data_IF_222310654273
#
_entry.id   IF_222310654273
#
_cell.length_a   1.000
_cell.length_b   1.000
_cell.length_c   1.000
_cell.angle_alpha   90.00
_cell.angle_beta   90.00
_cell.angle_gamma   90.00
#
_symmetry.space_group_name_H-M   'P 1'
#
loop_
_entity.id
_entity.type
_entity.pdbx_description
1 polymer ?
#
# COMPACT_ATOMS: atom_id res chain seq x y z
N UNK A 1 -9.25 -14.38 -14.88
CA UNK A 1 -10.01 -14.20 -16.29
C UNK A 1 -9.87 -12.28 -16.02
N UNK A 2 -9.48 -12.15 -16.52
CA UNK A 2 -9.63 -10.35 -17.24
C UNK A 2 -10.96 -9.90 -17.62
N UNK A 3 -11.49 -9.14 -17.07
CA UNK A 3 -12.74 -8.02 -17.79
C UNK A 3 -11.78 -6.68 -18.42
N UNK A 4 -12.23 -7.21 -19.71
CA UNK A 4 -11.68 -5.93 -19.99
C UNK A 4 -12.10 -4.56 -19.78
N UNK A 5 -11.44 -3.27 -20.04
CA UNK A 5 -11.80 -2.80 -18.85
C UNK A 5 -12.86 -1.64 -20.38
N UNK A 6 -14.43 -2.05 -19.70
CA UNK A 6 -15.13 -0.91 -20.19
C UNK A 6 -14.95 0.35 -20.80
N UNK A 7 -14.55 0.81 -21.93
CA UNK A 7 -14.41 2.64 -22.06
C UNK A 7 -15.50 2.44 -21.93
N UNK A 8 -16.12 3.36 -20.75
CA UNK A 8 -17.45 4.13 -20.33
C UNK A 8 -17.35 5.63 -20.90
N UNK A 9 -17.28 5.85 -22.54
CA UNK A 9 -17.84 7.55 -22.86
C UNK A 9 -19.16 7.97 -22.76
N UNK A 10 -18.67 8.99 -21.54
CA UNK A 10 -20.43 9.77 -21.33
C UNK A 10 -20.33 10.84 -19.60
N UNK A 11 -20.79 11.56 -19.45
CA UNK A 11 -21.33 12.22 -18.32
C UNK A 11 -21.14 11.56 -17.29
N UNK A 12 -20.77 11.84 -16.05
CA UNK A 12 -20.60 11.15 -14.98
C UNK A 12 -22.40 10.84 -14.43
N UNK A 13 -22.45 9.81 -13.94
CA UNK A 13 -23.50 9.17 -13.19
C UNK A 13 -23.85 9.07 -11.85
N UNK A 14 -24.33 10.09 -11.36
CA UNK A 14 -24.32 10.19 -9.69
C UNK A 14 -26.11 9.84 -9.37
N UNK A 15 -25.86 9.24 -8.10
CA UNK A 15 -27.10 8.50 -7.64
C UNK A 15 -27.58 9.84 -7.37
N UNK A 16 -29.47 10.08 -7.23
CA UNK A 16 -30.09 11.35 -6.74
C UNK A 16 -30.10 11.32 -5.53
N UNK A 17 -29.69 10.60 -4.55
CA UNK A 17 -29.33 10.65 -3.02
C UNK A 17 -27.97 10.69 -2.63
N UNK A 18 -26.88 10.60 -3.82
CA UNK A 18 -25.55 10.96 -3.63
C UNK A 18 -24.92 12.51 -3.25
N UNK A 19 -24.63 12.98 -2.01
CA UNK A 19 -24.13 14.31 -2.09
C UNK A 19 -23.24 14.59 -2.87
N UNK A 20 -23.12 15.08 -3.62
CA UNK A 20 -21.76 15.51 -4.69
C UNK A 20 -21.64 17.56 -4.49
N UNK A 21 -20.09 17.60 -4.09
CA UNK A 21 -20.00 19.30 -4.10
C UNK A 21 -19.72 19.78 -4.72
N UNK A 22 -20.60 20.90 -5.60
CA UNK A 22 -20.34 21.54 -6.80
C UNK A 22 -18.96 22.07 -7.12
N UNK A 23 -18.06 21.75 -6.13
CA UNK A 23 -16.46 21.83 -6.41
C UNK A 23 -15.48 20.28 -6.48
N UNK A 24 -16.75 19.19 -6.52
CA UNK A 24 -16.09 18.00 -6.34
C UNK A 24 -15.66 17.93 -8.66
N UNK A 25 -14.80 17.37 -9.15
CA UNK A 25 -14.28 17.48 -10.44
C UNK A 25 -14.38 15.88 -10.56
N UNK A 26 -15.33 15.80 -11.57
CA UNK A 26 -15.85 13.79 -11.95
C UNK A 26 -15.15 13.61 -13.62
N UNK A 27 -14.62 12.48 -13.31
CA UNK A 27 -13.97 11.83 -15.25
C UNK A 27 -15.16 11.46 -16.15
N UNK A 28 -14.80 11.61 -16.66
CA UNK A 28 -15.36 10.82 -17.50
C UNK A 28 -16.61 9.71 -17.52
N UNK A 29 -17.63 8.98 -17.75
CA UNK A 29 -18.16 7.57 -17.11
C UNK A 29 -17.96 7.52 -15.26
N UNK A 30 -17.27 8.56 -14.57
CA UNK A 30 -17.15 8.15 -12.51
C UNK A 30 -18.79 7.78 -12.73
N UNK A 31 -19.18 6.94 -11.98
CA UNK A 31 -20.12 6.26 -11.22
C UNK A 31 -20.02 6.54 -9.76
N UNK A 32 -21.48 7.36 -9.27
CA UNK A 32 -21.62 7.51 -7.76
C UNK A 32 -23.00 7.27 -6.89
N UNK A 33 -22.81 5.84 -6.29
CA UNK A 33 -23.86 5.23 -5.54
C UNK A 33 -25.04 6.11 -4.47
N UNK A 34 -26.16 5.25 -4.24
CA UNK A 34 -26.52 5.83 -3.41
C UNK A 34 -26.25 5.86 -1.85
N UNK A 35 -26.64 7.44 -1.36
CA UNK A 35 -25.88 7.65 -0.05
C UNK A 35 -24.34 8.16 0.06
N UNK A 36 -23.50 8.25 -1.04
CA UNK A 36 -21.79 8.33 -1.26
C UNK A 36 -21.83 9.88 -0.72
N UNK A 37 -21.23 10.28 -0.02
CA UNK A 37 -20.50 11.68 -0.29
C UNK A 37 -19.39 12.08 -0.94
N UNK A 38 -19.07 13.21 -2.09
CA UNK A 38 -18.13 13.46 -2.60
C UNK A 38 -17.83 14.94 -2.13
N UNK A 39 -16.65 15.38 -1.27
CA UNK A 39 -16.43 16.67 -0.97
C UNK A 39 -16.06 17.40 -1.59
N UNK A 40 -15.80 18.78 -1.53
CA UNK A 40 -14.83 19.46 -2.05
C UNK A 40 -13.59 19.20 -1.90
N UNK A 41 -13.00 19.51 -2.90
CA UNK A 41 -11.68 19.54 -3.62
C UNK A 41 -11.19 17.60 -3.82
N UNK A 42 -12.34 16.74 -4.17
CA UNK A 42 -12.25 15.71 -4.67
C UNK A 42 -12.33 15.46 -6.08
N UNK A 43 -10.99 14.73 -6.81
CA UNK A 43 -11.37 14.58 -8.26
C UNK A 43 -11.15 12.94 -8.01
N UNK A 44 -12.20 12.88 -9.14
CA UNK A 44 -12.54 11.21 -9.57
C UNK A 44 -11.75 11.08 -10.99
N UNK A 45 -11.07 10.45 -11.30
CA UNK A 45 -10.22 10.12 -12.86
C UNK A 45 -11.50 8.89 -13.36
N UNK A 46 -11.20 9.06 -14.87
CA UNK A 46 -12.45 8.44 -15.54
C UNK A 46 -12.78 6.93 -15.07
N UNK A 47 -14.05 6.94 -15.23
CA UNK A 47 -14.58 5.39 -14.65
C UNK A 47 -14.17 4.62 -14.20
N UNK A 48 -13.95 5.49 -12.92
CA UNK A 48 -14.27 5.30 -11.10
C UNK A 48 -15.27 5.29 -10.69
N UNK A 49 -15.64 3.78 -9.81
CA UNK A 49 -17.07 4.08 -9.34
C UNK A 49 -16.75 4.37 -7.61
N UNK A 50 -18.01 4.87 -7.24
CA UNK A 50 -18.01 5.27 -5.71
C UNK A 50 -19.57 4.58 -5.48
N UNK A 51 -19.05 3.10 -4.73
CA UNK A 51 -20.13 2.77 -3.53
C UNK A 51 -20.99 3.03 -2.72
N UNK A 52 -21.97 2.79 -2.23
CA UNK A 52 -23.32 3.52 -1.77
C UNK A 52 -22.30 3.33 -0.30
N UNK A 53 -22.99 4.99 0.97
CA UNK A 53 -22.61 5.47 1.77
C UNK A 53 -20.91 5.34 1.95
N UNK A 54 -20.34 5.25 1.10
CA UNK A 54 -18.79 5.74 0.43
C UNK A 54 -18.61 7.18 1.03
N UNK A 55 -17.23 8.14 1.55
CA UNK A 55 -17.48 8.93 2.01
C UNK A 55 -15.94 9.47 1.52
N UNK A 56 -15.69 10.50 0.95
CA UNK A 56 -14.71 11.27 0.01
C UNK A 56 -14.57 12.69 0.61
N UNK A 57 -13.50 12.49 1.17
CA UNK A 57 -13.26 14.46 2.08
C UNK A 57 -11.90 15.09 1.75
N UNK A 58 -12.22 16.01 1.88
CA UNK A 58 -10.79 16.92 1.74
C UNK A 58 -9.94 17.25 0.27
N UNK A 59 -8.79 17.31 0.64
CA UNK A 59 -7.40 17.58 -0.73
C UNK A 59 -7.82 15.80 -1.30
N UNK A 60 -8.62 15.06 -2.43
CA UNK A 60 -8.06 13.61 -2.56
C UNK A 60 -7.97 13.82 -4.63
N UNK A 61 -7.05 13.30 -4.81
CA UNK A 61 -7.01 12.79 -5.82
C UNK A 61 -7.34 11.01 -6.19
N UNK A 62 -8.27 10.99 -6.70
CA UNK A 62 -8.20 9.10 -7.49
C UNK A 62 -7.82 8.90 -8.71
N UNK A 63 -6.79 7.70 -9.17
CA UNK A 63 -6.88 7.92 -10.57
C UNK A 63 -8.23 6.88 -11.55
N UNK A 64 -7.99 7.08 -12.67
CA UNK A 64 -9.01 6.47 -13.53
C UNK A 64 -9.01 4.97 -12.93
N UNK A 65 -10.55 4.51 -13.16
CA UNK A 65 -10.60 2.91 -13.37
C UNK A 65 -10.76 2.51 -11.66
N UNK A 66 -10.67 3.62 -10.80
CA UNK A 66 -10.93 2.85 -9.79
C UNK A 66 -11.90 2.09 -9.08
N UNK A 67 -11.98 1.21 -8.09
CA UNK A 67 -13.49 0.98 -7.60
C UNK A 67 -13.46 1.09 -6.16
N UNK A 68 -14.37 1.77 -5.63
CA UNK A 68 -14.39 2.42 -4.16
C UNK A 68 -15.84 1.68 -3.64
N UNK A 69 -15.52 0.99 -2.69
CA UNK A 69 -16.90 0.27 -1.94
C UNK A 69 -17.39 0.80 -0.94
N UNK A 70 -18.81 0.19 -0.50
CA UNK A 70 -19.70 0.18 0.36
C UNK A 70 -19.18 0.73 1.85
N UNK A 71 -19.27 1.82 2.44
CA UNK A 71 -18.75 2.67 3.78
C UNK A 71 -16.69 2.85 3.71
N UNK A 72 -16.46 2.87 2.48
CA UNK A 72 -15.41 3.86 2.33
C UNK A 72 -15.54 4.74 3.00
N UNK A 73 -13.97 5.45 3.85
CA UNK A 73 -13.34 6.58 4.16
C UNK A 73 -12.57 7.10 3.90
N UNK A 74 -12.44 8.39 2.93
CA UNK A 74 -10.96 8.23 2.31
C UNK A 74 -10.96 10.16 2.82
N UNK A 75 -9.65 10.56 2.58
CA UNK A 75 -9.35 12.14 3.34
C UNK A 75 -9.44 12.31 4.30
N UNK A 76 -10.34 11.97 5.20
CA UNK A 76 -10.30 12.61 7.01
C UNK A 76 -8.97 12.73 7.56
N UNK A 77 -8.80 13.86 8.40
CA UNK A 77 -8.00 13.96 9.00
C UNK A 77 -7.26 12.99 9.60
N UNK A 78 -6.01 13.10 9.49
CA UNK A 78 -4.93 12.16 10.21
C UNK A 78 -5.38 12.15 12.07
N UNK A 79 -5.56 10.72 12.50
CA UNK A 79 -5.71 9.93 13.83
C UNK A 79 -4.36 10.41 14.28
N UNK A 80 -4.14 12.08 14.50
CA UNK A 80 -2.67 12.36 14.97
C UNK A 80 -2.69 13.35 16.36
N UNK A 81 -2.82 13.46 17.40
CA UNK A 81 -3.15 14.04 18.16
C UNK A 81 -2.07 15.38 18.14
N UNK A 82 -1.08 15.68 17.41
CA UNK A 82 -0.43 16.87 16.64
C UNK A 82 -1.08 17.62 15.61
N UNK A 83 -1.57 17.02 15.13
CA UNK A 83 -3.21 17.88 14.06
C UNK A 83 -3.22 18.99 14.48
N UNK A 84 -3.67 19.98 13.38
CA UNK A 84 -4.35 21.08 13.63
C UNK A 84 -5.41 21.10 12.54
N UNK A 85 -6.23 21.01 12.64
CA UNK A 85 -7.47 21.38 11.93
C UNK A 85 -6.92 22.80 10.86
N UNK A 86 -7.33 22.44 9.42
CA UNK A 86 -6.96 23.31 8.34
C UNK A 86 -5.49 22.89 7.78
N UNK A 87 -5.11 22.42 8.30
CA UNK A 87 -3.50 22.04 7.64
C UNK A 87 -4.17 20.96 6.06
N UNK A 88 -3.01 22.07 5.06
CA UNK A 88 -3.50 22.02 3.75
C UNK A 88 -2.80 20.34 3.73
N UNK A 89 -3.16 19.19 3.33
CA UNK A 89 -2.72 17.97 3.07
C UNK A 89 -3.84 17.00 2.56
N UNK A 90 -3.30 15.97 1.70
CA UNK A 90 -4.38 15.32 0.98
C UNK A 90 -4.08 13.42 0.73
N UNK A 91 -4.62 12.83 0.21
CA UNK A 91 -4.68 11.65 -0.69
C UNK A 91 -4.22 11.78 -1.71
N UNK A 92 -3.52 10.62 -2.53
CA UNK A 92 -3.52 10.10 -3.65
C UNK A 92 -3.61 8.83 -3.78
N UNK A 93 -4.54 8.59 -5.00
CA UNK A 93 -4.26 7.10 -5.25
C UNK A 93 -4.54 6.67 -6.45
N UNK A 94 -4.31 5.46 -7.20
CA UNK A 94 -3.08 5.65 -8.37
C UNK A 94 -4.03 4.98 -9.00
N UNK A 95 -4.15 4.60 -10.44
CA UNK A 95 -5.26 3.82 -11.30
C UNK A 95 -5.65 2.53 -11.02
N UNK A 96 -6.89 1.80 -11.46
CA UNK A 96 -7.34 0.50 -11.17
C UNK A 96 -7.35 0.17 -9.89
N UNK A 97 -6.89 0.64 -8.56
CA UNK A 97 -6.81 0.59 -7.20
C UNK A 97 -8.01 0.19 -6.97
N UNK A 98 -8.55 -0.74 -6.18
CA UNK A 98 -9.54 -1.46 -5.31
C UNK A 98 -10.05 -1.15 -4.07
N UNK A 99 -10.30 -0.59 -3.84
CA UNK A 99 -10.83 -0.26 -2.28
C UNK A 99 -12.30 -0.73 -1.89
N UNK A 100 -11.72 -1.86 -1.05
CA UNK A 100 -13.05 -2.72 -0.20
C UNK A 100 -13.92 -1.36 0.68
N UNK A 101 -15.00 -2.36 1.18
CA UNK A 101 -15.60 -2.28 2.25
C UNK A 101 -15.00 -1.19 3.38
N UNK A 102 -15.83 -0.23 3.81
CA UNK A 102 -15.13 0.16 5.25
C UNK A 102 -13.49 0.25 5.20
N UNK A 103 -13.06 0.46 4.09
CA UNK A 103 -11.70 0.64 4.37
C UNK A 103 -10.91 2.56 4.75
N UNK A 104 -10.52 2.77 5.61
CA UNK A 104 -10.32 3.99 5.63
C UNK A 104 -8.69 4.27 5.46
N UNK A 105 -8.65 5.37 4.59
CA UNK A 105 -7.64 5.88 4.29
C UNK A 105 -7.31 7.90 4.74
N UNK A 106 -6.19 8.19 5.62
CA UNK A 106 -6.07 9.64 6.04
C UNK A 106 -5.21 9.85 5.47
N UNK A 107 -5.91 11.24 5.61
CA UNK A 107 -4.44 12.74 4.32
C UNK A 107 -3.53 12.53 5.07
N UNK A 108 -2.23 13.19 4.98
CA UNK A 108 -1.19 13.26 5.47
C UNK A 108 -1.53 14.44 6.59
N UNK A 109 -0.69 14.12 7.39
CA UNK A 109 -0.04 15.15 8.85
C UNK A 109 0.64 16.33 8.45
N UNK A 110 1.13 16.34 7.27
CA UNK A 110 2.01 17.10 6.68
C UNK A 110 1.57 18.29 6.59
N UNK A 111 2.16 19.64 6.18
CA UNK A 111 1.55 20.48 5.20
C UNK A 111 2.43 20.71 4.16
N UNK A 112 1.00 20.83 2.84
CA UNK A 112 1.59 20.29 1.83
C UNK A 112 1.49 19.11 1.35
N UNK A 113 1.51 17.63 2.29
CA UNK A 113 1.95 16.45 2.58
C UNK A 113 0.64 15.59 1.67
N UNK A 114 0.88 14.37 1.30
CA UNK A 114 0.45 13.64 0.48
C UNK A 114 0.77 11.89 1.72
N UNK A 115 -0.88 11.38 2.09
CA UNK A 115 -0.44 9.72 1.85
C UNK A 115 -0.68 9.52 0.49
N UNK A 116 -0.01 8.22 0.60
CA UNK A 116 -0.33 7.93 -1.61
C UNK A 116 -0.33 6.35 -1.58
N UNK A 117 -1.50 6.24 -2.44
CA UNK A 117 -1.41 4.57 -3.01
C UNK A 117 -0.86 4.47 -4.19
N UNK A 118 -0.71 3.56 -4.87
CA UNK A 118 -0.02 3.51 -6.15
C UNK A 118 -1.46 2.58 -6.90
N UNK A 119 -0.53 2.33 -8.13
CA UNK A 119 -1.65 1.81 -8.79
C UNK A 119 -1.75 0.34 -8.77
N UNK A 120 -3.13 -0.19 -9.14
CA UNK A 120 -3.49 -1.51 -8.90
C UNK A 120 -3.21 -2.28 -7.65
N UNK A 121 -3.74 -1.44 -6.16
CA UNK A 121 -3.77 -1.85 -5.21
C UNK A 121 -5.07 -2.70 -4.91
N UNK A 122 -4.58 -3.66 -4.14
CA UNK A 122 -6.13 -4.28 -3.58
C UNK A 122 -6.08 -3.94 -1.98
N UNK A 123 -7.00 -3.10 -1.84
CA UNK A 123 -7.52 -2.85 -0.05
C UNK A 123 -8.55 -3.68 0.49
N UNK A 124 -8.55 -5.33 0.78
CA UNK A 124 -9.64 -5.22 1.41
C UNK A 124 -10.02 -5.12 2.52
N UNK A 125 -11.62 -5.51 2.85
CA UNK A 125 -12.68 -4.55 3.75
C UNK A 125 -12.21 -4.63 4.89
N UNK A 126 -12.31 -3.21 5.67
CA UNK A 126 -11.57 -2.70 6.81
C UNK A 126 -10.24 -2.83 6.95
N UNK A 127 -9.37 -2.73 5.89
CA UNK A 127 -7.53 -2.50 6.15
C UNK A 127 -7.45 -0.69 6.25
N UNK A 128 -6.34 -0.33 7.22
CA UNK A 128 -6.69 1.12 7.33
C UNK A 128 -4.96 1.67 6.87
N UNK A 129 -5.08 3.00 6.14
CA UNK A 129 -4.26 3.57 6.34
C UNK A 129 -4.13 4.77 7.05
N UNK A 130 -3.04 4.93 7.79
CA UNK A 130 -2.87 6.32 8.39
C UNK A 130 -2.08 6.99 7.40
N UNK A 131 -2.11 8.40 8.37
CA UNK A 131 -1.54 9.20 7.19
C UNK A 131 -0.09 9.24 7.00
N UNK A 132 0.70 9.81 6.21
CA UNK A 132 1.97 9.89 5.48
C UNK A 132 2.22 8.14 4.97
N UNK A 133 1.68 7.59 4.52
CA UNK A 133 2.21 6.28 4.23
C UNK A 133 2.15 6.56 2.89
N UNK A 134 3.38 5.73 2.42
CA UNK A 134 3.68 5.42 0.78
C UNK A 134 3.03 4.20 0.61
N UNK A 135 2.47 3.46 -0.63
CA UNK A 135 2.08 2.36 -0.62
C UNK A 135 2.42 2.01 -2.64
N UNK A 136 3.00 1.72 -2.64
CA UNK A 136 3.48 1.50 -3.77
C UNK A 136 2.68 0.51 -4.75
N UNK A 137 2.99 0.16 -6.22
CA UNK A 137 1.80 -0.75 -7.24
C UNK A 137 1.63 -2.00 -6.60
N UNK A 138 0.58 -2.64 -7.31
CA UNK A 138 0.13 -3.66 -6.89
C UNK A 138 0.00 -4.10 -5.69
N UNK A 139 -0.19 -3.69 -4.80
CA UNK A 139 -0.11 -3.93 -3.18
C UNK A 139 -1.36 -4.43 -3.03
N UNK A 140 -1.09 -5.60 -2.00
CA UNK A 140 -2.11 -5.95 -1.34
C UNK A 140 -2.36 -6.22 0.31
N UNK A 141 -3.56 -5.34 0.83
CA UNK A 141 -3.35 -5.27 2.17
C UNK A 141 -4.99 -6.20 2.21
N UNK A 142 -4.91 -7.27 2.91
CA UNK A 142 -6.30 -7.91 3.47
C UNK A 142 -6.74 -7.57 4.65
N UNK A 143 -7.81 -7.81 4.95
CA UNK A 143 -8.82 -7.31 5.82
C UNK A 143 -8.27 -7.38 7.38
N UNK A 144 -9.06 -6.79 7.59
CA UNK A 144 -8.03 -5.72 8.93
C UNK A 144 -6.39 -5.58 9.46
N UNK A 145 -5.82 -5.23 8.30
CA UNK A 145 -4.50 -4.79 7.93
C UNK A 145 -4.49 -3.36 8.56
N UNK A 146 -3.74 -2.55 9.78
CA UNK A 146 -3.35 -1.78 10.23
C UNK A 146 -2.04 -0.88 9.48
N UNK A 147 -2.01 0.29 8.61
CA UNK A 147 -0.51 0.50 8.31
C UNK A 147 -0.86 1.63 9.15
N UNK A 148 0.40 1.76 9.85
CA UNK A 148 0.09 3.20 10.75
C UNK A 148 0.73 4.50 10.42
N UNK A 149 0.89 5.53 11.39
CA UNK A 149 1.77 6.53 10.38
C UNK A 149 3.19 6.29 9.64
N UNK A 150 3.20 7.09 8.59
CA UNK A 150 4.83 7.02 7.75
C UNK A 150 5.17 5.77 7.15
N UNK A 151 3.93 4.51 7.35
CA UNK A 151 4.85 3.35 7.02
C UNK A 151 4.96 2.84 5.18
N UNK A 152 5.67 2.85 4.96
CA UNK A 152 6.26 2.32 3.33
C UNK A 152 5.89 0.95 2.75
N UNK A 153 5.46 0.91 1.83
CA UNK A 153 5.30 -0.67 1.21
C UNK A 153 5.64 -0.58 -0.11
N UNK A 154 6.64 -1.25 -0.22
CA UNK A 154 7.08 -2.09 -1.64
C UNK A 154 6.43 -2.17 -2.64
N UNK A 155 6.60 -2.18 -3.67
CA UNK A 155 5.66 -2.43 -4.87
C UNK A 155 5.40 -4.26 -4.78
N UNK A 156 4.07 -4.38 -4.56
CA UNK A 156 3.31 -5.86 -4.83
C UNK A 156 3.74 -6.24 -3.67
N UNK A 157 4.05 -5.93 -2.47
CA UNK A 157 4.04 -6.38 -1.29
C UNK A 157 2.51 -7.26 -1.02
N UNK A 158 2.44 -8.01 -0.20
CA UNK A 158 1.39 -9.08 0.04
C UNK A 158 1.39 -8.97 1.66
N UNK A 159 0.52 -8.35 2.59
CA UNK A 159 0.39 -8.44 3.92
C UNK A 159 -1.20 -8.98 4.11
N UNK A 160 -1.11 -10.01 5.22
CA UNK A 160 -1.87 -10.86 5.09
C UNK A 160 -2.76 -9.98 6.27
N UNK A 161 -4.03 -10.74 6.65
CA UNK A 161 -5.62 -10.07 7.39
C UNK A 161 -4.60 -9.94 9.11
N UNK A 162 -5.17 -9.18 9.55
CA UNK A 162 -5.18 -9.20 11.14
C UNK A 162 -3.60 -8.32 11.63
N UNK A 163 -2.94 -7.72 10.80
CA UNK A 163 -1.64 -7.61 11.15
C UNK A 163 -1.32 -6.27 11.16
N UNK A 164 -0.65 -5.91 12.31
CA UNK A 164 -0.44 -4.45 12.61
C UNK A 164 1.36 -4.04 12.41
N UNK A 165 0.90 -2.61 11.87
CA UNK A 165 2.86 -2.34 11.41
C UNK A 165 2.40 -0.98 12.13
N UNK A 166 3.84 -1.16 12.59
CA UNK A 166 4.14 0.20 13.63
C UNK A 166 4.82 1.11 12.55
N UNK A 167 4.76 2.60 13.07
CA UNK A 167 4.67 3.96 12.43
C UNK A 167 6.33 3.55 11.89
N UNK A 168 6.80 4.39 11.09
CA UNK A 168 7.88 4.24 10.18
C UNK A 168 8.54 3.01 9.64
N UNK A 169 7.81 1.73 10.04
CA UNK A 169 8.50 0.65 9.18
C UNK A 169 8.10 0.54 7.64
N UNK A 170 9.29 -0.29 7.04
CA UNK A 170 9.24 -0.28 5.84
C UNK A 170 9.22 -1.97 5.22
N UNK A 171 8.65 -1.72 4.43
CA UNK A 171 7.88 -3.32 3.60
C UNK A 171 8.74 -3.36 2.78
N UNK A 172 9.51 -4.30 1.87
CA UNK A 172 10.43 -3.82 0.48
C UNK A 172 9.62 -4.64 -0.41
N UNK A 173 9.72 -4.30 -1.65
CA UNK A 173 8.83 -5.26 -2.90
C UNK A 173 8.57 -6.79 -2.94
N UNK A 174 7.93 -6.96 -3.24
CA UNK A 174 7.40 -8.67 -2.74
C UNK A 174 7.46 -9.44 -1.41
N UNK A 175 7.55 -8.69 -0.20
CA UNK A 175 7.40 -8.94 0.71
C UNK A 175 6.43 -9.57 0.85
N UNK A 176 6.17 -10.77 1.89
CA UNK A 176 4.76 -11.31 2.01
C UNK A 176 4.93 -11.68 3.60
N UNK A 177 4.19 -11.13 4.46
CA UNK A 177 3.51 -10.94 5.29
C UNK A 177 2.81 -11.63 6.30
N UNK A 178 2.98 -12.90 6.92
CA UNK A 178 1.76 -13.76 6.95
C UNK A 178 0.62 -13.26 8.43
N UNK A 179 -0.50 -13.62 8.21
CA UNK A 179 -1.69 -13.12 9.14
C UNK A 179 -0.95 -12.80 10.74
N UNK A 180 -2.10 -12.00 11.25
CA UNK A 180 -1.74 -12.14 13.09
C UNK A 180 -0.39 -11.58 12.93
N UNK A 181 0.55 -10.83 12.05
CA UNK A 181 1.58 -10.64 12.27
C UNK A 181 1.86 -9.28 13.46
N UNK A 182 2.70 -8.78 14.09
CA UNK A 182 2.80 -8.09 14.52
C UNK A 182 4.57 -7.13 13.67
N UNK A 183 4.51 -6.15 13.05
CA UNK A 183 6.12 -5.28 12.38
C UNK A 183 6.27 -4.40 13.36
N UNK A 184 7.79 -4.81 13.91
CA UNK A 184 7.79 -3.21 15.03
C UNK A 184 9.36 -2.96 13.83
N UNK A 185 10.01 -4.14 13.03
CA UNK A 185 11.26 -3.09 12.48
C UNK A 185 10.69 -3.52 10.72
N UNK A 186 12.02 -3.11 10.06
CA UNK A 186 11.71 -3.07 8.57
C UNK A 186 11.87 -4.70 7.76
N UNK A 187 10.93 -4.71 7.22
CA UNK A 187 10.70 -6.10 6.58
C UNK A 187 11.49 -5.74 5.07
N UNK A 188 12.47 -6.66 4.72
CA UNK A 188 13.50 -6.66 3.60
C UNK A 188 12.79 -7.44 2.57
N UNK A 189 12.83 -6.63 1.22
CA UNK A 189 12.63 -6.90 -0.13
C UNK A 189 12.40 -8.76 -0.67
N UNK A 190 10.98 -9.30 -0.70
CA UNK A 190 11.24 -10.58 -1.15
C UNK A 190 11.02 -11.59 -0.13
N UNK A 191 11.24 -11.31 1.46
CA UNK A 191 10.92 -12.16 1.96
C UNK A 191 9.64 -12.73 2.92
N UNK A 192 9.04 -13.51 3.13
CA UNK A 192 8.35 -14.12 3.90
C UNK A 192 8.72 -13.73 5.81
N UNK A 193 7.85 -13.11 6.21
CA UNK A 193 8.18 -12.87 7.69
C UNK A 193 6.54 -13.44 8.26
N UNK A 194 6.68 -13.96 9.39
CA UNK A 194 5.65 -14.32 10.27
C UNK A 194 5.97 -14.15 11.87
N UNK A 195 4.56 -13.80 12.67
CA UNK A 195 5.17 -13.37 14.13
C UNK A 195 4.76 -12.23 14.99
N UNK A 196 4.75 -12.39 16.00
CA UNK A 196 4.41 -11.65 16.91
C UNK A 196 5.61 -11.25 18.41
N UNK A 197 6.80 -11.03 18.30
CA UNK A 197 7.01 -10.06 17.00
C UNK A 197 7.58 -10.55 16.02
N UNK A 198 7.25 -9.91 14.27
CA UNK A 198 7.63 -10.92 13.30
C UNK A 198 8.86 -10.77 13.18
N UNK A 199 9.22 -12.41 12.64
CA UNK A 199 10.64 -12.83 12.19
C UNK A 199 10.61 -13.46 10.51
N UNK A 200 11.79 -13.23 10.41
CA UNK A 200 12.01 -13.67 8.56
C UNK A 200 11.79 -15.15 8.64
N UNK A 201 11.11 -15.73 8.16
CA UNK A 201 10.87 -17.58 7.88
C UNK A 201 11.14 -18.11 6.68
N UNK A 202 11.32 -17.09 5.99
CA UNK A 202 12.15 -17.59 4.43
C UNK A 202 11.94 -16.61 3.40
N UNK A 203 12.06 -17.05 2.16
CA UNK A 203 11.79 -16.13 0.72
C UNK A 203 10.51 -16.49 0.46
N UNK A 204 9.70 -15.19 -0.13
CA UNK A 204 8.95 -15.40 -0.55
C UNK A 204 8.70 -16.04 -1.94
N UNK A 205 8.89 -17.44 -2.24
CA UNK A 205 9.08 -17.76 -3.49
C UNK A 205 8.16 -17.84 -4.43
N UNK A 206 6.47 -18.28 -4.00
CA UNK A 206 5.55 -18.55 -4.55
C UNK A 206 5.41 -16.87 -5.16
N UNK A 207 5.42 -16.03 -4.27
CA UNK A 207 5.04 -14.51 -4.89
C UNK A 207 6.24 -13.70 -6.10
N UNK A 208 7.55 -14.29 -6.07
CA UNK A 208 8.35 -14.02 -6.92
C UNK A 208 7.75 -15.17 -8.36
N UNK A 209 7.62 -15.99 -8.44
CA UNK A 209 7.36 -17.04 -8.91
C UNK A 209 6.07 -16.05 -9.78
N UNK A 210 5.32 -16.18 -9.61
CA UNK A 210 3.84 -15.26 -9.76
C UNK A 210 4.25 -14.10 -10.37
N UNK A 211 5.39 -13.33 -9.91
CA UNK A 211 5.80 -11.99 -10.25
C UNK A 211 6.51 -12.34 -11.75
N UNK A 212 7.27 -12.98 -12.06
CA UNK A 212 7.83 -13.27 -13.01
C UNK A 212 9.73 -13.49 -13.21
N UNK A 213 9.75 -13.24 -11.71
CA UNK A 213 11.19 -13.12 -11.23
C UNK A 213 12.35 -14.27 -11.88
N UNK A 214 12.83 -14.29 -12.46
CA UNK A 214 13.98 -15.74 -13.32
C UNK A 214 13.96 -16.24 -12.04
N UNK A 215 14.51 -17.58 -12.64
CA UNK A 215 14.67 -18.87 -12.09
C UNK A 215 16.36 -18.57 -10.96
N UNK A 216 17.28 -18.07 -11.91
CA UNK A 216 18.76 -17.56 -11.28
C UNK A 216 18.63 -16.48 -10.16
N UNK A 217 17.64 -15.49 -10.54
CA UNK A 217 17.34 -14.69 -9.74
C UNK A 217 16.68 -15.08 -8.26
N UNK A 218 15.52 -16.17 -8.25
CA UNK A 218 15.44 -16.48 -6.86
C UNK A 218 16.01 -17.78 -6.49
N UNK A 219 17.34 -18.11 -7.02
CA UNK A 219 18.41 -18.74 -6.17
C UNK A 219 19.43 -17.64 -5.87
N UNK A 220 19.84 -16.85 -6.10
CA UNK A 220 20.03 -15.20 -6.12
C UNK A 220 20.14 -15.14 -4.69
N UNK A 221 18.11 -14.59 -4.43
CA UNK A 221 17.60 -14.01 -3.34
C UNK A 221 17.96 -14.97 -2.48
N UNK A 222 17.80 -16.33 -2.39
CA UNK A 222 17.67 -17.52 -1.65
C UNK A 222 19.12 -17.25 -0.84
N UNK A 223 20.45 -17.44 -1.85
CA UNK A 223 21.99 -17.04 -1.11
C UNK A 223 21.79 -16.05 0.13
N UNK A 224 21.19 -15.34 -0.74
CA UNK A 224 21.48 -13.62 -0.13
C UNK A 224 20.54 -13.88 1.66
N UNK A 225 19.24 -15.11 1.19
CA UNK A 225 18.53 -15.23 2.66
C UNK A 225 19.38 -16.17 3.58
N UNK A 226 19.82 -17.26 2.81
CA UNK A 226 20.75 -18.15 3.95
C UNK A 226 22.25 -17.04 4.16
N UNK A 227 22.48 -15.93 4.06
CA UNK A 227 23.73 -15.24 3.95
C UNK A 227 23.93 -14.44 5.15
N UNK A 228 22.45 -13.50 5.22
CA UNK A 228 21.65 -12.95 6.31
C UNK A 228 21.33 -13.52 7.72
N UNK A 229 20.82 -14.96 7.23
CA UNK A 229 19.84 -15.34 8.80
C UNK A 229 20.20 -16.51 9.15
N UNK A 230 20.78 -16.84 8.42
CA UNK A 230 21.29 -18.90 8.22
C UNK A 230 22.51 -19.20 8.36
N UNK A 231 23.34 -18.29 8.77
CA UNK A 231 25.23 -18.27 9.01
C UNK A 231 25.41 -18.24 9.94
N UNK A 232 24.72 -17.19 11.18
CA UNK A 232 25.12 -17.42 12.71
C UNK A 232 25.65 -15.99 12.65
N UNK A 233 26.18 -15.00 11.41
CA UNK A 233 26.72 -13.69 11.31
C UNK A 233 25.46 -12.82 11.96
N UNK A 234 26.36 -11.56 12.06
CA UNK A 234 24.99 -10.37 12.40
C UNK A 234 24.81 -9.64 11.13
N UNK A 235 23.89 -9.10 11.60
CA UNK A 235 22.83 -8.75 10.18
C UNK A 235 24.07 -7.97 9.20
N UNK A 236 24.92 -7.03 9.84
CA UNK A 236 26.04 -6.14 9.25
C UNK A 236 26.80 -7.06 8.48
N UNK A 237 27.35 -8.48 9.26
CA UNK A 237 28.67 -9.21 8.31
C UNK A 237 27.56 -10.00 7.74
N UNK A 238 26.73 -10.32 7.88
CA UNK A 238 25.33 -10.66 6.50
C UNK A 238 25.45 -10.01 5.01
N UNK A 239 24.88 -8.88 5.66
CA UNK A 239 25.09 -7.58 4.65
C UNK A 239 26.50 -7.63 3.86
N UNK A 240 27.24 -7.69 4.36
CA UNK A 240 28.75 -7.40 3.53
C UNK A 240 29.41 -8.85 3.13
N UNK A 241 28.43 -10.01 3.46
CA UNK A 241 29.15 -11.07 3.10
C UNK A 241 27.86 -11.28 1.65
N UNK A 242 26.80 -10.90 1.34
CA UNK A 242 26.01 -10.16 0.11
C UNK A 242 26.50 -9.34 -0.47
N UNK A 243 27.16 -8.19 -0.25
CA UNK A 243 27.71 -7.90 -1.05
C UNK A 243 29.15 -8.41 -1.70
N UNK A 244 29.88 -8.86 -1.54
CA UNK A 244 31.03 -9.67 -1.54
C UNK A 244 31.08 -10.60 -2.48
N UNK A 245 29.94 -11.88 -2.24
CA UNK A 245 29.61 -13.19 -2.33
C UNK A 245 28.76 -13.34 -3.55
N UNK A 246 27.69 -12.55 -3.67
CA UNK A 246 26.24 -12.18 -4.59
C UNK A 246 27.00 -11.36 -5.61
N UNK A 247 26.93 -11.48 -7.12
CA UNK A 247 26.96 -11.02 -8.48
C UNK A 247 26.35 -10.14 -8.40
N UNK A 248 26.65 -9.16 -9.07
CA UNK A 248 25.89 -7.64 -9.56
C UNK A 248 24.70 -8.49 -9.56
N UNK A 249 23.37 -8.30 -9.30
CA UNK A 249 21.81 -7.89 -9.83
C UNK A 249 21.10 -6.97 -9.09
N UNK A 250 19.99 -6.34 -9.79
CA UNK A 250 19.19 -5.82 -9.64
C UNK A 250 18.46 -5.74 -8.02
N UNK A 251 17.89 -7.29 -8.06
CA UNK A 251 17.43 -7.63 -6.93
C UNK A 251 18.19 -7.93 -5.75
N UNK A 252 19.55 -8.12 -6.06
CA UNK A 252 20.53 -8.31 -4.46
C UNK A 252 20.92 -6.32 -4.94
N UNK A 253 21.02 -5.65 -5.41
CA UNK A 253 21.17 -4.87 -5.20
C UNK A 253 20.38 -4.12 -4.29
N UNK A 254 18.98 -4.42 -5.18
CA UNK A 254 17.87 -3.54 -4.18
C UNK A 254 17.39 -4.25 -2.44
N UNK A 255 17.84 -5.30 -2.32
CA UNK A 255 17.82 -6.05 -1.20
C UNK A 255 18.71 -5.25 -0.72
N UNK A 256 20.07 -4.96 -0.81
CA UNK A 256 21.02 -4.20 -0.08
C UNK A 256 20.95 -3.12 0.04
N UNK A 257 20.62 -2.63 -0.89
CA UNK A 257 19.81 -0.85 -0.56
C UNK A 257 19.20 -0.51 0.29
N UNK A 258 17.71 -1.17 0.65
CA UNK A 258 17.27 -1.58 1.17
C UNK A 258 17.30 -1.58 3.02
N UNK A 259 18.19 -2.58 3.10
CA UNK A 259 18.64 -3.13 4.34
C UNK A 259 20.10 -1.80 4.92
N UNK A 260 20.61 -1.90 3.84
CA UNK A 260 21.79 -0.53 4.17
C UNK A 260 20.90 1.09 4.94
N UNK A 261 19.90 1.66 4.52
CA UNK A 261 18.88 2.24 4.52
C UNK A 261 18.18 2.62 5.58
N UNK A 262 18.56 0.76 6.38
CA UNK A 262 17.22 0.71 7.39
C UNK A 262 17.53 1.89 8.48
N UNK A 263 16.73 2.42 9.25
CA UNK A 263 16.95 3.12 10.73
C UNK A 263 16.35 2.39 11.85
N UNK A 264 15.77 1.34 11.55
CA UNK A 264 14.45 0.77 12.87
C UNK A 264 15.26 -0.66 12.81
N UNK A 265 16.29 -1.29 12.05
CA UNK A 265 16.52 -2.61 11.51
C UNK A 265 15.30 -3.06 11.05
N UNK A 266 16.41 -4.41 10.56
CA UNK A 266 15.44 -5.49 9.96
C UNK A 266 14.55 -6.45 11.10
N UNK A 267 13.67 -7.09 10.68
CA UNK A 267 13.23 -8.41 11.47
C UNK A 267 13.95 -9.29 11.13
#
# INVERSE_FOLDING_TARGET
>A
MGETPRVIDGPADVHPTAIVHPKAELGAGVRVGPYAVVGKGVRLGDGTEVGPHAVLEGRLEVGPGCRIFAGAVIGYPPQDLKWKDGTPSGVRIGARTVIREYVTIHRSSLEDGWTVIGDECFLMATSHVAHDCRVGNGVILTSYTGLTGFVQVGDRAFISGLTGIHQFVRIGTLAFVSGCSRLPQDVPPYFLVEGNPAEVRGVNIVGLRRAGVPAAARLEIQRAYKLLYRSGHTPAQGLERVRTELGPSPYIDQLVEFIAASRRGIV
#
